data_IF_391825109312
#
_entry.id   IF_391825109312
#
_cell.length_a   1.000
_cell.length_b   1.000
_cell.length_c   1.000
_cell.angle_alpha   90.00
_cell.angle_beta   90.00
_cell.angle_gamma   90.00
#
_symmetry.space_group_name_H-M   'P 1'
#
loop_
_entity.id
_entity.type
_entity.pdbx_description
1 polymer ?
#
# COMPACT_ATOMS: atom_id res chain seq x y z
N UNK A 1 -11.31 -24.24 1.28
CA UNK A 1 -11.14 -23.08 0.21
C UNK A 1 -10.35 -23.28 -0.73
N UNK A 2 -11.07 -23.41 -2.56
CA UNK A 2 -10.17 -23.96 -3.45
C UNK A 2 -9.33 -22.84 -4.04
N UNK A 3 -8.23 -23.16 -4.65
CA UNK A 3 -7.18 -22.40 -4.90
C UNK A 3 -7.87 -21.07 -5.51
N UNK A 4 -9.02 -20.91 -6.78
CA UNK A 4 -9.48 -20.64 -7.53
C UNK A 4 -9.97 -19.68 -7.14
N UNK A 5 -10.84 -19.60 -5.75
CA UNK A 5 -11.28 -18.12 -4.79
C UNK A 5 -10.54 -17.37 -4.04
N UNK A 6 -9.11 -18.03 -3.75
CA UNK A 6 -7.78 -17.33 -3.22
C UNK A 6 -7.55 -16.26 -3.94
N UNK A 7 -7.24 -16.73 -5.40
CA UNK A 7 -6.96 -16.07 -6.57
C UNK A 7 -7.73 -15.23 -6.99
N UNK A 8 -8.87 -14.98 -6.37
CA UNK A 8 -10.04 -14.36 -6.43
C UNK A 8 -10.02 -12.78 -5.55
N UNK A 9 -9.94 -13.52 -4.38
CA UNK A 9 -9.75 -12.61 -3.59
C UNK A 9 -8.76 -11.81 -3.68
N UNK A 10 -7.37 -12.34 -4.05
CA UNK A 10 -6.47 -11.56 -4.05
C UNK A 10 -6.40 -11.00 -5.17
N UNK A 11 -7.40 -10.79 -5.87
CA UNK A 11 -7.28 -10.05 -7.01
C UNK A 11 -8.74 -8.69 -6.54
N UNK A 12 -9.38 -9.04 -6.13
CA UNK A 12 -10.28 -8.26 -5.61
C UNK A 12 -9.65 -7.04 -4.44
N UNK A 13 -8.78 -8.07 -3.53
CA UNK A 13 -8.18 -6.69 -2.69
C UNK A 13 -7.19 -6.17 -3.27
N UNK A 14 -6.06 -6.51 -4.38
CA UNK A 14 -5.58 -5.35 -5.02
C UNK A 14 -6.21 -4.08 -5.81
N UNK A 15 -6.98 -4.82 -6.39
CA UNK A 15 -7.70 -3.37 -7.03
C UNK A 15 -8.69 -2.75 -5.95
N UNK A 16 -8.84 -3.16 -4.83
CA UNK A 16 -9.36 -2.00 -3.52
C UNK A 16 -8.45 -0.98 -3.32
N UNK A 17 -6.91 -1.98 -2.93
CA UNK A 17 -5.58 -1.22 -2.67
C UNK A 17 -4.99 -0.05 -3.62
N UNK A 18 -5.03 -0.43 -5.04
CA UNK A 18 -4.77 0.17 -6.17
C UNK A 18 -5.81 1.18 -6.13
N UNK A 19 -6.96 1.41 -6.04
CA UNK A 19 -7.77 2.37 -6.03
C UNK A 19 -7.72 3.03 -4.38
N UNK A 20 -7.44 2.74 -3.42
CA UNK A 20 -7.29 3.76 -2.46
C UNK A 20 -5.97 4.28 -2.25
N UNK A 21 -4.94 4.39 -2.62
CA UNK A 21 -3.77 5.15 -2.97
C UNK A 21 -3.66 5.99 -3.36
N UNK A 22 -4.20 6.38 -4.37
CA UNK A 22 -4.41 7.85 -5.20
C UNK A 22 -5.14 8.63 -4.17
N UNK A 23 -6.46 8.00 -3.64
CA UNK A 23 -7.50 8.80 -3.31
C UNK A 23 -6.76 8.87 -2.20
N UNK A 24 -6.49 8.22 -1.46
CA UNK A 24 -5.36 8.65 0.10
C UNK A 24 -4.29 9.97 0.00
N UNK A 25 -3.52 9.76 -0.72
CA UNK A 25 -2.76 11.27 -1.96
C UNK A 25 -3.54 12.33 -1.65
N UNK A 26 -4.07 12.31 -2.30
CA UNK A 26 -5.22 13.64 -2.82
C UNK A 26 -5.78 14.13 -1.82
N UNK A 27 -6.55 13.24 -0.86
CA UNK A 27 -7.10 14.06 0.36
C UNK A 27 -5.89 15.01 1.53
N UNK A 28 -4.92 13.83 1.79
CA UNK A 28 -3.81 13.94 2.59
C UNK A 28 -3.18 15.62 1.83
N UNK A 29 -2.66 15.35 0.81
CA UNK A 29 -2.02 16.77 -0.03
C UNK A 29 -3.49 18.01 -0.02
N UNK A 30 -4.34 17.51 0.35
CA UNK A 30 -5.70 18.89 0.34
C UNK A 30 -5.54 19.50 1.30
N UNK A 31 -5.59 18.72 2.83
CA UNK A 31 -5.98 18.53 4.02
C UNK A 31 -4.65 19.28 4.70
N UNK A 32 -3.35 19.23 4.30
CA UNK A 32 -2.37 19.60 4.74
C UNK A 32 -1.45 21.38 4.25
N UNK A 33 -2.51 21.66 2.78
CA UNK A 33 -2.38 22.65 2.17
C UNK A 33 -1.27 22.75 1.78
N UNK A 34 -0.79 23.93 0.92
CA UNK A 34 0.11 24.04 -0.33
C UNK A 34 2.19 23.94 0.25
N UNK A 35 2.09 24.68 1.49
CA UNK A 35 3.34 24.77 2.14
C UNK A 35 3.58 23.41 2.41
N UNK A 36 2.83 22.16 3.39
CA UNK A 36 3.45 21.22 4.00
C UNK A 36 2.62 19.95 3.30
N UNK A 37 2.50 20.01 2.12
CA UNK A 37 1.82 18.80 0.83
C UNK A 37 3.05 17.53 0.96
N UNK A 38 4.04 17.86 0.42
CA UNK A 38 4.98 16.82 0.38
C UNK A 38 5.20 15.76 1.92
N UNK A 39 5.74 16.89 3.11
CA UNK A 39 5.80 16.15 4.40
C UNK A 39 4.58 15.07 4.51
N UNK A 40 3.24 15.49 4.25
CA UNK A 40 2.26 15.00 4.98
C UNK A 40 2.11 13.61 3.94
N UNK A 41 1.93 13.61 2.70
CA UNK A 41 2.21 12.75 1.94
C UNK A 41 3.17 11.44 2.54
N UNK A 42 4.36 12.06 2.60
CA UNK A 42 5.61 11.09 2.90
C UNK A 42 5.22 10.43 4.28
N UNK A 43 4.78 11.11 4.95
CA UNK A 43 4.46 10.71 6.73
C UNK A 43 3.27 9.72 6.03
N UNK A 44 2.16 10.19 5.21
CA UNK A 44 1.02 8.82 4.76
C UNK A 44 1.94 7.98 4.48
N UNK A 45 2.98 7.77 3.36
CA UNK A 45 3.22 6.96 2.97
C UNK A 45 4.51 5.57 4.21
N UNK A 46 4.78 6.29 5.35
CA UNK A 46 5.20 5.61 6.43
C UNK A 46 4.57 4.98 6.83
N UNK A 47 3.15 4.66 7.05
CA UNK A 47 2.15 4.27 7.58
C UNK A 47 2.20 2.30 6.61
N UNK A 48 2.89 2.47 5.51
CA UNK A 48 2.64 0.86 5.00
C UNK A 48 4.04 -0.01 5.54
N UNK A 49 5.38 0.85 5.77
CA UNK A 49 6.34 -0.08 6.19
C UNK A 49 6.25 -0.20 7.67
N UNK A 50 5.63 0.65 8.60
CA UNK A 50 5.33 0.55 9.39
C UNK A 50 4.23 -0.59 9.65
N UNK A 51 3.26 -0.39 9.53
CA UNK A 51 2.29 -1.33 9.08
C UNK A 51 2.71 -2.64 8.87
N UNK A 52 3.58 -3.04 7.67
CA UNK A 52 4.30 -4.19 7.58
C UNK A 52 5.57 -4.56 8.65
N UNK A 53 6.01 -3.91 9.39
CA UNK A 53 7.06 -4.02 10.62
C UNK A 53 6.06 -4.26 11.73
N UNK A 54 4.93 -3.94 11.72
CA UNK A 54 3.90 -4.92 12.82
C UNK A 54 3.43 -6.13 12.69
N UNK A 55 2.84 -5.98 11.02
CA UNK A 55 2.82 -7.48 10.56
C UNK A 55 3.51 -8.62 11.11
N UNK A 56 4.83 -7.96 10.94
CA UNK A 56 6.45 -9.37 10.65
C UNK A 56 5.91 -9.39 11.96
N UNK A 57 6.19 -8.21 13.62
CA UNK A 57 6.55 -8.90 14.78
C UNK A 57 4.81 -9.43 15.11
N UNK A 58 3.40 -9.65 15.05
CA UNK A 58 2.95 -10.45 15.01
C UNK A 58 3.15 -12.25 14.87
N UNK A 59 4.24 -11.82 13.15
CA UNK A 59 3.97 -13.01 12.63
C UNK A 59 5.76 -13.99 14.14
N UNK A 60 6.20 -13.09 14.50
CA UNK A 60 7.05 -13.28 15.54
C UNK A 60 6.53 -13.78 16.99
N UNK A 61 5.62 -13.24 17.45
CA UNK A 61 4.97 -13.31 18.19
C UNK A 61 3.81 -14.71 18.30
N UNK A 62 3.61 -14.83 17.12
CA UNK A 62 2.20 -16.02 16.65
C UNK A 62 3.34 -17.48 16.39
N UNK A 63 4.79 -17.83 16.94
CA UNK A 63 4.65 -19.26 16.90
C UNK A 63 3.52 -20.00 17.48
N UNK A 64 2.90 -19.10 18.83
CA UNK A 64 1.68 -19.81 19.08
C UNK A 64 -0.12 -19.64 19.28
N UNK A 65 0.16 -18.85 17.81
CA UNK A 65 -0.89 -18.08 17.39
C UNK A 65 -1.28 -19.09 15.92
N UNK A 66 -2.85 -19.45 16.17
CA UNK A 66 -3.16 -19.89 15.18
C UNK A 66 -2.98 -18.88 13.53
N UNK A 67 -2.21 -19.48 12.28
CA UNK A 67 -2.32 -18.48 11.22
C UNK A 67 -3.54 -17.88 10.75
N UNK A 68 -4.61 -18.03 10.96
CA UNK A 68 -5.72 -17.33 10.71
C UNK A 68 -5.67 -16.08 11.40
N UNK A 69 -5.48 -16.45 12.80
CA UNK A 69 -5.57 -14.99 13.56
C UNK A 69 -4.95 -13.82 12.79
N UNK A 70 -4.16 -13.88 12.34
CA UNK A 70 -3.18 -12.75 11.44
C UNK A 70 -4.55 -12.68 10.15
N UNK A 71 -5.01 -13.06 9.72
CA UNK A 71 -6.14 -12.67 8.64
C UNK A 71 -7.48 -12.33 9.74
N UNK A 72 -7.37 -12.46 10.48
CA UNK A 72 -9.02 -12.11 11.41
C UNK A 72 -8.15 -10.24 11.74
N UNK A 73 -7.37 -10.58 12.73
CA UNK A 73 -7.15 -9.38 12.65
C UNK A 73 -6.28 -8.12 11.41
N UNK A 74 -5.91 -8.06 10.61
CA UNK A 74 -6.31 -7.83 9.19
C UNK A 74 -7.21 -7.10 8.20
N UNK A 75 -7.82 -8.31 8.84
CA UNK A 75 -9.72 -7.84 7.89
C UNK A 75 -10.29 -7.26 8.90
N UNK A 76 -10.32 -7.16 10.09
CA UNK A 76 -11.21 -6.62 11.62
C UNK A 76 -10.59 -5.25 11.30
N UNK A 77 -9.53 -4.87 11.16
CA UNK A 77 -8.60 -3.35 11.98
C UNK A 77 -9.40 -2.23 10.46
N UNK A 78 -9.28 -2.64 9.50
CA UNK A 78 -9.55 -1.98 7.85
C UNK A 78 -11.46 -2.18 8.09
N UNK A 79 -11.99 -2.75 8.48
CA UNK A 79 -13.57 -2.94 8.54
C UNK A 79 -13.78 -1.84 9.86
N UNK A 80 -13.42 -1.80 10.85
CA UNK A 80 -13.75 -0.86 12.17
C UNK A 80 -13.18 0.81 11.24
N UNK A 81 -12.05 1.03 10.44
CA UNK A 81 -11.80 2.36 10.54
C UNK A 81 -12.72 2.79 9.29
N UNK A 82 -13.25 1.73 8.22
CA UNK A 82 -13.68 2.56 7.53
C UNK A 82 -15.05 3.17 7.94
N UNK A 83 -15.94 2.96 9.09
CA UNK A 83 -16.90 3.77 9.33
C UNK A 83 -16.67 4.96 10.07
N UNK A 84 -15.19 4.98 10.82
CA UNK A 84 -14.98 5.74 11.60
C UNK A 84 -14.18 6.74 10.43
N UNK A 85 -13.73 6.72 9.59
CA UNK A 85 -13.21 7.41 8.61
C UNK A 85 -14.70 8.13 7.80
N UNK A 86 -15.72 7.65 7.42
CA UNK A 86 -16.67 7.57 7.18
C UNK A 86 -17.33 8.98 7.81
N UNK A 87 -17.24 9.27 9.29
CA UNK A 87 -17.64 9.66 10.05
C UNK A 87 -17.09 11.11 10.41
N UNK A 88 -15.80 11.27 9.98
CA UNK A 88 -14.80 12.11 10.93
C UNK A 88 -13.99 12.81 9.60
N UNK A 89 -14.05 11.95 8.05
CA UNK A 89 -13.04 12.44 7.09
C UNK A 89 -13.75 13.60 6.09
N UNK A 90 -14.01 14.82 6.49
CA UNK A 90 -14.75 15.77 5.43
C UNK A 90 -14.53 15.40 3.74
N UNK A 91 -15.42 16.08 3.32
CA UNK A 91 -15.06 16.02 1.65
C UNK A 91 -14.71 16.57 1.51
N UNK A 92 -13.51 16.06 0.06
CA UNK A 92 -12.83 16.91 -0.61
C UNK A 92 -13.46 18.31 -0.60
N UNK A 93 -12.68 19.74 -0.39
CA UNK A 93 -13.07 20.62 -0.69
C UNK A 93 -13.30 21.13 -2.25
N UNK A 94 -11.92 20.07 -2.68
CA UNK A 94 -11.99 20.41 -4.26
C UNK A 94 -13.15 19.74 -5.32
N UNK A 95 -13.82 18.52 -4.84
CA UNK A 95 -15.37 18.18 -4.78
C UNK A 95 -16.04 18.73 -4.45
N UNK A 96 -16.17 19.45 -3.42
CA UNK A 96 -17.30 19.95 -3.10
C UNK A 96 -17.71 21.51 -4.17
N UNK A 97 -16.22 22.07 -4.59
CA UNK A 97 -16.22 23.45 -5.00
C UNK A 97 -16.17 23.36 -6.67
N UNK A 98 -16.06 22.24 -7.43
CA UNK A 98 -15.75 22.37 -8.64
C UNK A 98 -16.62 20.81 -9.39
N UNK A 99 -17.65 21.64 -10.16
CA UNK A 99 -18.13 20.44 -11.03
C UNK A 99 -17.45 20.98 -12.28
N UNK A 100 -16.37 20.90 -12.27
CA UNK A 100 -15.24 20.69 -13.29
C UNK A 100 -15.24 19.20 -13.79
N UNK A 101 -16.10 18.36 -14.25
CA UNK A 101 -16.25 17.60 -15.02
C UNK A 101 -14.66 16.57 -15.15
N UNK A 102 -14.25 15.63 -14.27
CA UNK A 102 -12.74 14.74 -14.68
C UNK A 102 -13.11 15.17 -15.85
N UNK A 103 -11.17 15.53 -16.20
CA UNK A 103 -11.02 15.29 -18.13
C UNK A 103 -11.14 13.82 -18.20
N UNK A 104 -12.02 13.26 -19.21
CA UNK A 104 -12.70 12.39 -19.59
C UNK A 104 -10.65 11.19 -19.78
N UNK A 105 -11.03 10.05 -19.48
CA UNK A 105 -10.07 8.84 -19.54
C UNK A 105 -9.52 9.22 -20.83
N UNK A 106 -9.99 9.51 -21.68
CA UNK A 106 -9.57 9.85 -23.37
C UNK A 106 -8.48 10.57 -23.43
N UNK A 107 -8.34 11.54 -22.52
CA UNK A 107 -7.51 13.11 -22.41
C UNK A 107 -6.24 12.26 -21.79
N UNK A 108 -6.08 11.28 -21.23
CA UNK A 108 -4.68 10.74 -20.77
C UNK A 108 -4.21 9.75 -22.05
N UNK A 109 -5.14 9.27 -23.01
CA UNK A 109 -4.70 8.74 -23.95
C UNK A 109 -4.52 9.67 -25.27
N UNK A 110 -4.26 11.37 -25.31
CA UNK A 110 -4.64 12.03 -26.28
C UNK A 110 -2.98 11.97 -26.89
N UNK A 111 -2.69 12.29 -28.28
CA UNK A 111 -1.50 12.42 -29.21
C UNK A 111 -0.63 12.44 -28.58
N UNK A 112 -0.36 13.63 -27.67
CA UNK A 112 0.67 14.20 -26.73
C UNK A 112 1.01 14.09 -25.41
N UNK A 113 0.04 12.88 -24.61
CA UNK A 113 0.50 12.54 -23.55
C UNK A 113 -0.06 10.96 -23.31
N UNK A 114 -0.19 10.50 -24.68
CA UNK A 114 -0.58 8.98 -24.77
C UNK A 114 0.85 8.12 -24.33
N UNK A 115 2.20 8.77 -25.03
CA UNK A 115 3.31 8.09 -24.94
C UNK A 115 3.88 8.53 -23.47
N UNK A 116 3.79 9.77 -22.84
CA UNK A 116 4.80 9.59 -21.24
C UNK A 116 3.71 8.54 -20.49
N UNK A 117 2.25 8.69 -20.62
CA UNK A 117 1.37 8.31 -20.01
C UNK A 117 1.47 6.63 -19.82
N UNK A 118 1.85 5.82 -21.25
CA UNK A 118 2.41 4.06 -21.11
C UNK A 118 4.07 4.33 -20.74
N UNK A 119 4.69 5.48 -20.93
CA UNK A 119 5.62 5.01 -20.14
C UNK A 119 6.13 4.83 -18.48
N UNK A 120 5.21 6.09 -18.46
CA UNK A 120 4.65 6.10 -16.49
C UNK A 120 4.73 4.78 -16.68
N UNK A 121 3.72 3.81 -16.38
CA UNK A 121 2.56 3.39 -16.43
C UNK A 121 3.39 1.66 -16.80
N UNK A 122 4.29 1.71 -17.49
CA UNK A 122 5.10 0.59 -17.58
C UNK A 122 6.65 1.15 -16.73
N UNK A 123 6.83 1.59 -17.04
CA UNK A 123 8.52 1.72 -15.70
C UNK A 123 7.97 1.98 -14.07
N UNK A 124 6.48 2.34 -13.83
CA UNK A 124 5.76 2.18 -12.69
C UNK A 124 5.68 0.24 -12.49
N UNK A 125 5.00 -0.32 -13.25
CA UNK A 125 4.74 -1.68 -13.17
C UNK A 125 5.78 -2.52 -12.80
N UNK A 126 6.75 -2.41 -13.67
CA UNK A 126 8.47 -2.96 -13.14
C UNK A 126 8.89 -2.71 -12.48
N UNK A 127 8.55 -1.17 -11.85
CA UNK A 127 9.50 -1.34 -10.43
C UNK A 127 8.43 -1.73 -9.33
N UNK A 128 6.96 -1.51 -9.51
CA UNK A 128 6.47 -2.53 -8.58
C UNK A 128 6.79 -3.56 -8.38
N UNK A 129 6.68 -4.56 -9.73
CA UNK A 129 7.30 -5.75 -9.90
C UNK A 129 8.63 -6.40 -9.12
N UNK A 130 9.07 -5.66 -9.31
CA UNK A 130 10.45 -5.68 -8.76
C UNK A 130 10.49 -5.79 -7.45
N UNK A 131 10.02 -4.47 -6.89
CA UNK A 131 9.67 -4.64 -5.20
C UNK A 131 9.38 -5.44 -4.46
N UNK A 132 7.81 -6.19 -5.46
CA UNK A 132 7.27 -7.15 -4.52
C UNK A 132 7.59 -8.17 -4.64
N UNK A 133 8.64 -8.50 -5.66
CA UNK A 133 8.99 -9.61 -6.12
C UNK A 133 10.38 -9.70 -4.70
N UNK A 134 10.80 -8.78 -4.59
CA UNK A 134 12.18 -8.52 -3.03
C UNK A 134 11.31 -9.07 -1.62
N UNK A 135 9.94 -8.34 -1.98
CA UNK A 135 9.23 -8.78 -0.62
C UNK A 135 9.17 -9.85 -0.34
N UNK A 136 8.59 -10.29 -1.52
CA UNK A 136 7.84 -11.55 -0.88
C UNK A 136 8.39 -12.98 -1.23
N UNK A 137 9.44 -12.45 -1.81
CA UNK A 137 10.18 -13.74 -2.29
C UNK A 137 12.12 -14.21 -1.12
N UNK A 138 12.49 -12.69 -0.98
CA UNK A 138 13.32 -12.59 0.19
C UNK A 138 13.14 -13.30 1.50
N UNK A 139 12.64 -13.63 1.99
CA UNK A 139 12.26 -14.46 2.94
C UNK A 139 12.64 -15.71 3.39
N UNK A 140 11.89 -16.17 2.15
CA UNK A 140 11.37 -17.71 1.58
C UNK A 140 12.88 -17.93 1.02
N UNK A 141 13.74 -17.40 0.55
CA UNK A 141 14.97 -17.51 0.13
C UNK A 141 16.27 -17.49 1.35
N UNK A 142 16.15 -16.67 2.15
CA UNK A 142 16.73 -16.61 3.34
C UNK A 142 16.73 -18.16 3.89
N UNK A 143 15.48 -18.46 4.10
CA UNK A 143 15.17 -19.88 4.62
C UNK A 143 15.81 -21.05 3.83
N UNK A 144 15.68 -20.89 2.47
CA UNK A 144 16.20 -22.10 2.04
C UNK A 144 17.93 -22.00 1.79
N UNK A 145 18.36 -21.35 1.85
CA UNK A 145 19.85 -20.82 2.04
C UNK A 145 20.16 -21.44 3.89
N UNK A 146 19.32 -22.03 4.47
CA UNK A 146 19.46 -21.92 5.91
C UNK A 146 19.52 -21.13 7.19
N UNK A 147 19.12 -19.95 6.60
CA UNK A 147 19.20 -18.95 7.74
C UNK A 147 17.68 -19.63 8.66
N UNK A 148 17.79 -19.47 9.91
CA UNK A 148 16.52 -19.64 10.58
C UNK A 148 15.25 -18.06 10.33
N UNK A 149 14.25 -18.92 10.49
CA UNK A 149 12.85 -17.98 10.04
C UNK A 149 12.60 -17.13 10.89
N UNK A 150 13.33 -16.78 12.01
CA UNK A 150 13.76 -15.60 13.08
C UNK A 150 14.33 -14.41 12.17
N UNK A 151 15.31 -15.52 11.54
CA UNK A 151 16.52 -14.08 11.42
C UNK A 151 16.09 -13.92 10.04
N UNK A 152 15.59 -14.33 9.00
CA UNK A 152 14.56 -13.63 8.27
C UNK A 152 13.69 -12.53 8.26
N UNK A 153 13.06 -13.34 9.26
CA UNK A 153 11.80 -12.01 9.48
C UNK A 153 12.62 -10.78 10.40
N UNK A 154 13.92 -10.71 11.01
CA UNK A 154 15.00 -9.35 11.35
C UNK A 154 15.21 -8.86 10.18
N UNK A 155 15.73 -9.34 8.58
CA UNK A 155 16.08 -8.59 7.56
C UNK A 155 14.80 -8.08 7.23
N UNK A 156 13.47 -9.03 7.30
CA UNK A 156 12.75 -8.55 6.65
C UNK A 156 12.13 -6.84 7.43
N UNK A 157 12.08 -6.95 8.50
CA UNK A 157 12.21 -5.88 9.49
C UNK A 157 13.05 -4.93 9.54
N UNK A 158 14.30 -5.02 9.54
CA UNK A 158 15.26 -3.92 8.86
C UNK A 158 15.01 -3.33 7.70
N UNK A 159 14.65 -4.23 6.64
CA UNK A 159 14.25 -3.50 5.33
C UNK A 159 13.05 -2.40 5.48
N UNK A 160 12.46 -2.86 5.95
CA UNK A 160 10.78 -1.88 6.32
C UNK A 160 11.14 -0.91 6.98
N UNK A 161 12.24 -0.94 8.21
CA UNK A 161 12.45 0.26 8.83
C UNK A 161 13.56 1.14 7.96
N UNK A 162 14.60 0.71 7.17
CA UNK A 162 15.29 1.50 6.23
C UNK A 162 14.01 2.22 4.96
N UNK A 163 12.99 1.33 4.78
CA UNK A 163 11.96 1.94 3.64
C UNK A 163 11.40 3.22 4.42
N UNK A 164 10.99 2.61 5.61
CA UNK A 164 10.28 4.38 6.44
C UNK A 164 10.95 5.07 6.50
N UNK A 165 12.51 5.40 6.94
CA UNK A 165 13.51 6.00 7.19
C UNK A 165 13.63 6.73 6.16
N UNK A 166 13.93 6.25 4.79
CA UNK A 166 13.98 6.73 3.14
C UNK A 166 12.61 7.72 2.57
N UNK A 167 12.04 7.09 3.45
CA UNK A 167 10.37 7.49 2.74
C UNK A 167 10.43 9.14 3.50
N UNK A 168 11.23 9.66 4.56
CA UNK A 168 11.13 10.79 5.60
C UNK A 168 12.04 11.84 5.00
N UNK A 169 13.28 11.35 4.50
CA UNK A 169 14.41 12.30 3.67
C UNK A 169 13.68 12.59 2.62
#
# INVERSE_FOLDING_TARGET
WDFPSLVFARLMTGVGLGAALPNLIALTSEAAGPRFRGTAVSLMYCGVPIGAALAATLGFAGANLAWQTVFWVGGVVPLILVPLLMRWLPESAVFAGEKQAAPPLRALFAPETATATLLLWLCYFFTLLVVYMLINWLPLLLVEQGFQPSQAAGVMFALQMGAASGTLM
#
